data_IF_196570776946
#
_entry.id   IF_196570776946
#
_cell.length_a   1.000
_cell.length_b   1.000
_cell.length_c   1.000
_cell.angle_alpha   90.00
_cell.angle_beta   90.00
_cell.angle_gamma   90.00
#
_symmetry.space_group_name_H-M   'P 1'
#
loop_
_entity.id
_entity.type
_entity.pdbx_description
1 polymer ?
#
# COMPACT_ATOMS: atom_id res chain seq x y z
N UNK A 1 11.15 0.30 -20.00
CA UNK A 1 10.97 0.99 -18.44
C UNK A 1 9.35 0.51 -18.23
N UNK A 2 9.58 0.09 -16.77
CA UNK A 2 7.97 -0.22 -16.51
C UNK A 2 7.74 1.04 -15.01
N UNK A 3 6.51 1.02 -15.16
CA UNK A 3 5.44 2.61 -14.97
C UNK A 3 4.34 2.65 -14.29
N UNK A 4 3.82 2.11 -13.02
CA UNK A 4 2.60 2.36 -12.57
C UNK A 4 2.17 4.19 -11.72
N UNK A 5 0.90 4.09 -12.24
CA UNK A 5 0.52 5.73 -11.06
C UNK A 5 -0.59 5.06 -10.54
N UNK A 6 -0.88 5.56 -9.32
CA UNK A 6 -1.79 5.09 -8.90
C UNK A 6 -2.29 6.77 -8.26
N UNK A 7 -3.76 6.81 -8.62
CA UNK A 7 -4.30 8.10 -8.27
C UNK A 7 -4.61 8.19 -6.69
N UNK A 8 -4.13 9.19 -5.92
CA UNK A 8 -4.77 9.64 -4.84
C UNK A 8 -6.06 10.47 -4.70
N UNK A 9 -6.90 9.75 -4.23
CA UNK A 9 -8.54 10.41 -3.61
C UNK A 9 -8.32 11.99 -3.24
N UNK A 10 -9.13 13.15 -3.11
CA UNK A 10 -9.48 14.03 -2.75
C UNK A 10 -9.39 14.34 -1.30
N UNK A 11 -9.64 13.32 -0.67
CA UNK A 11 -9.51 13.43 0.77
C UNK A 11 -8.20 12.89 1.39
N UNK A 12 -7.55 12.13 0.55
CA UNK A 12 -6.06 11.26 0.94
C UNK A 12 -4.93 11.93 0.51
N UNK A 13 -4.19 12.39 1.69
CA UNK A 13 -2.64 13.05 1.31
C UNK A 13 -1.10 11.61 1.32
N UNK A 14 -0.46 11.86 0.28
CA UNK A 14 0.47 11.14 0.24
C UNK A 14 1.92 11.92 0.44
N UNK A 15 2.90 11.83 0.92
CA UNK A 15 4.09 12.20 1.22
C UNK A 15 5.60 10.91 0.68
N UNK A 16 6.37 10.86 0.34
CA UNK A 16 7.93 10.15 0.50
C UNK A 16 8.88 10.82 1.21
N UNK A 17 9.29 10.33 2.13
CA UNK A 17 10.54 10.69 3.00
C UNK A 17 11.66 9.48 1.95
N UNK A 18 12.69 9.80 1.52
CA UNK A 18 13.96 8.66 0.85
C UNK A 18 12.61 7.30 0.53
N UNK A 19 12.87 6.33 1.58
CA UNK A 19 12.09 4.91 1.15
C UNK A 19 10.92 4.65 1.75
N UNK A 20 10.28 5.74 2.54
CA UNK A 20 9.11 5.61 3.27
C UNK A 20 8.64 6.54 2.49
N UNK A 21 6.86 5.54 2.14
CA UNK A 21 5.96 6.44 1.79
C UNK A 21 4.57 6.26 3.05
N UNK A 22 4.24 7.76 3.68
CA UNK A 22 3.41 7.88 4.04
C UNK A 22 1.68 8.23 3.69
N UNK A 23 0.87 7.81 3.84
CA UNK A 23 -0.50 8.07 3.49
C UNK A 23 -1.43 8.27 4.60
N UNK A 24 -2.10 9.29 4.27
CA UNK A 24 -3.27 9.84 5.65
C UNK A 24 -4.33 10.42 4.90
N UNK A 25 -5.38 10.10 5.96
CA UNK A 25 -6.59 10.01 5.08
C UNK A 25 -7.84 10.30 6.40
N UNK A 26 -9.07 10.27 6.21
CA UNK A 26 -10.00 10.25 7.45
C UNK A 26 -9.70 9.11 8.29
N UNK A 27 -9.49 7.79 7.87
CA UNK A 27 -9.58 7.00 8.95
C UNK A 27 -8.09 6.67 9.77
N UNK A 28 -7.19 7.35 9.39
CA UNK A 28 -6.24 7.98 9.43
C UNK A 28 -4.62 8.02 8.81
N UNK A 29 -3.82 7.33 9.30
CA UNK A 29 -1.99 6.87 8.70
C UNK A 29 -1.59 5.94 8.35
N UNK A 30 -0.98 5.50 7.38
CA UNK A 30 -0.10 4.54 7.48
C UNK A 30 1.41 5.04 6.70
N UNK A 31 2.70 4.56 7.28
CA UNK A 31 3.56 4.63 6.99
C UNK A 31 4.18 3.63 6.47
N UNK A 32 4.65 3.33 4.99
CA UNK A 32 5.55 1.88 4.83
C UNK A 32 6.61 2.14 4.35
N UNK A 33 7.94 1.41 4.69
CA UNK A 33 9.06 1.22 3.41
C UNK A 33 8.83 0.46 2.65
N UNK A 34 8.94 1.06 1.06
CA UNK A 34 8.87 0.49 -0.12
C UNK A 34 10.28 0.68 -0.38
N UNK A 35 11.46 -0.61 -0.44
CA UNK A 35 12.58 -0.71 -0.97
C UNK A 35 12.96 -1.91 -1.67
N UNK A 36 13.27 -1.68 -2.51
CA UNK A 36 13.88 -2.68 -3.45
C UNK A 36 15.26 -2.12 -4.61
N UNK A 37 16.00 -2.56 -5.02
CA UNK A 37 17.14 -2.61 -6.04
C UNK A 37 16.22 -1.72 -7.33
N UNK A 38 16.51 -0.67 -7.58
CA UNK A 38 16.18 0.00 -8.72
C UNK A 38 14.69 -0.05 -9.15
N UNK A 39 13.65 -0.19 -8.23
CA UNK A 39 13.00 0.57 -7.94
C UNK A 39 12.62 2.32 -7.24
N UNK A 40 11.63 2.93 -8.15
CA UNK A 40 11.92 3.77 -7.27
C UNK A 40 9.88 4.35 -6.83
N UNK A 41 10.10 4.83 -5.91
CA UNK A 41 8.40 5.16 -5.52
C UNK A 41 8.55 6.38 -5.21
N UNK A 42 7.83 7.52 -5.93
CA UNK A 42 7.48 9.25 -5.57
C UNK A 42 5.93 9.29 -5.45
N UNK A 43 5.87 10.39 -4.95
CA UNK A 43 4.72 11.62 -5.00
C UNK A 43 4.76 12.24 -5.92
N UNK A 44 4.40 12.67 -6.85
CA UNK A 44 3.60 13.83 -8.12
C UNK A 44 2.34 13.78 -8.81
N UNK A 45 2.59 15.00 -8.94
CA UNK A 45 0.93 15.39 -10.02
C UNK A 45 -0.71 14.89 -9.33
N UNK A 46 -0.54 14.51 -7.61
CA UNK A 46 -1.33 13.94 -7.21
C UNK A 46 -1.97 12.15 -7.47
N UNK A 47 -0.15 11.76 -7.90
CA UNK A 47 -0.16 10.22 -7.97
C UNK A 47 0.80 9.69 -7.11
N UNK A 48 0.79 8.68 -6.78
CA UNK A 48 1.93 7.50 -6.02
C UNK A 48 2.22 7.18 -7.86
N UNK A 49 3.97 6.96 -7.70
CA UNK A 49 4.56 6.54 -9.05
C UNK A 49 5.20 5.77 -8.60
N UNK A 50 5.35 4.22 -8.90
CA UNK A 50 6.05 3.35 -9.19
C UNK A 50 6.78 2.61 -9.96
N UNK A 51 7.94 2.80 -10.16
CA UNK A 51 8.84 2.64 -11.60
C UNK A 51 10.26 2.04 -10.92
N UNK A 52 10.52 1.60 -12.54
CA UNK A 52 11.82 0.79 -12.74
C UNK A 52 12.42 1.07 -13.79
N UNK A 53 13.50 1.28 -14.32
CA UNK A 53 14.29 1.05 -15.58
C UNK A 53 14.62 -0.66 -15.81
N UNK A 54 14.81 -1.37 -15.38
CA UNK A 54 15.03 -2.27 -15.14
C UNK A 54 13.66 -3.47 -15.57
N UNK A 55 13.58 -4.60 -16.16
CA UNK A 55 12.45 -4.96 -16.62
C UNK A 55 12.38 -7.03 -16.60
N UNK A 56 13.18 -7.28 -15.30
CA UNK A 56 13.59 -8.64 -15.18
C UNK A 56 12.40 -9.13 -14.48
N UNK A 57 11.98 -10.27 -14.34
CA UNK A 57 11.05 -10.82 -13.59
C UNK A 57 10.53 -10.10 -12.02
N UNK A 58 12.11 -10.45 -11.48
CA UNK A 58 11.91 -10.00 -10.31
C UNK A 58 11.86 -8.62 -10.08
N UNK A 59 12.27 -7.74 -10.72
CA UNK A 59 11.94 -5.99 -10.47
C UNK A 59 10.42 -6.00 -11.03
N UNK A 60 9.89 -6.69 -11.94
CA UNK A 60 8.24 -6.46 -12.39
C UNK A 60 7.19 -7.38 -11.22
N UNK A 61 7.55 -8.26 -10.56
CA UNK A 61 7.05 -8.76 -9.43
C UNK A 61 6.78 -7.58 -8.05
N UNK A 62 8.12 -6.72 -8.20
CA UNK A 62 8.07 -6.04 -7.24
C UNK A 62 7.51 -4.59 -7.42
N UNK A 63 7.24 -4.02 -8.17
CA UNK A 63 6.29 -3.22 -9.07
C UNK A 63 5.10 -3.09 -8.91
N UNK A 64 4.30 -4.57 -9.15
CA UNK A 64 3.31 -4.93 -9.12
C UNK A 64 3.02 -5.24 -7.33
N UNK A 65 3.43 -5.79 -6.61
CA UNK A 65 3.83 -5.83 -4.79
C UNK A 65 3.68 -4.43 -4.05
N UNK A 66 4.55 -3.53 -4.72
CA UNK A 66 4.24 -1.96 -4.28
C UNK A 66 3.20 -1.30 -4.47
N UNK A 67 2.29 -1.56 -5.98
CA UNK A 67 1.47 -0.89 -6.64
C UNK A 67 -0.04 -1.60 -5.35
N UNK A 68 -0.01 -2.59 -5.63
CA UNK A 68 -0.86 -3.54 -4.40
C UNK A 68 -0.62 -2.90 -3.19
N UNK A 69 0.53 -2.59 -2.61
CA UNK A 69 0.40 -2.15 -1.20
C UNK A 69 -0.04 -0.42 -1.34
N UNK A 70 0.52 0.24 -2.28
CA UNK A 70 -0.29 1.85 -2.20
C UNK A 70 -1.57 1.99 -2.14
N UNK A 71 -1.99 0.68 -2.86
CA UNK A 71 -3.66 1.07 -3.30
C UNK A 71 -4.10 0.43 -1.82
N UNK A 72 -3.63 -0.51 -0.80
CA UNK A 72 -4.05 -0.88 0.14
C UNK A 72 -3.97 -0.02 1.20
N UNK A 73 -2.62 1.05 1.02
CA UNK A 73 -2.66 2.08 1.81
C UNK A 73 -3.98 3.29 1.69
N UNK A 74 -3.85 3.42 0.53
CA UNK A 74 -4.58 4.26 0.24
C UNK A 74 -6.47 3.98 0.73
N UNK A 75 -6.67 2.80 0.62
CA UNK A 75 -8.02 2.75 1.12
C UNK A 75 -8.21 1.94 2.36
N UNK A 76 -6.88 1.78 3.18
CA UNK A 76 -6.78 1.78 4.54
C UNK A 76 -7.36 2.79 4.90
N UNK A 77 -6.75 3.77 4.79
CA UNK A 77 -6.96 5.27 4.97
C UNK A 77 -8.54 5.86 4.45
N UNK A 78 -8.94 5.36 4.20
CA UNK A 78 -10.38 6.11 3.20
C UNK A 78 -11.39 5.16 4.04
N UNK A 79 -11.05 3.94 3.34
CA UNK A 79 -12.33 2.68 3.87
C UNK A 79 -12.28 1.75 4.82
N UNK A 80 -11.50 1.63 5.11
CA UNK A 80 -10.46 0.70 6.90
C UNK A 80 -10.68 -0.52 6.20
N UNK A 81 -9.84 -0.76 7.24
CA UNK A 81 -9.58 -3.02 7.05
C UNK A 81 -10.63 -3.47 8.17
N UNK A 82 -11.23 -4.14 7.68
CA UNK A 82 -12.06 -5.28 8.58
C UNK A 82 -11.90 -6.72 8.46
N UNK A 83 -11.68 -7.66 9.96
CA UNK A 83 -11.79 -8.78 9.07
C UNK A 83 -13.19 -9.33 10.56
N UNK A 84 -13.90 -9.92 10.33
CA UNK A 84 -14.67 -10.76 10.32
C UNK A 84 -14.05 -12.28 10.87
N UNK A 85 -14.37 -12.77 12.12
CA UNK A 85 -13.98 -14.29 12.69
C UNK A 85 -14.85 -14.50 13.18
N UNK A 86 -14.29 -16.11 13.10
CA UNK A 86 -15.55 -16.99 13.85
C UNK A 86 -14.46 -17.81 15.33
N UNK A 87 -15.82 -18.14 16.31
CA UNK A 87 -15.37 -18.84 17.41
C UNK A 87 -16.60 -20.13 17.00
N UNK A 88 -15.43 -21.54 17.19
CA UNK A 88 -16.12 -22.62 16.50
C UNK A 88 -15.52 -23.47 18.20
N UNK A 89 -16.49 -24.18 18.80
CA UNK A 89 -16.43 -25.21 19.63
C UNK A 89 -17.31 -26.53 19.80
N UNK A 90 -16.61 -27.73 20.07
CA UNK A 90 -17.48 -28.79 20.07
C UNK A 90 -17.95 -28.69 21.62
N UNK A 91 -17.49 -28.95 22.77
CA UNK A 91 -17.50 -29.65 24.01
C UNK A 91 -17.95 -28.37 25.09
N UNK A 92 -16.62 -27.61 25.25
CA UNK A 92 -17.01 -26.49 26.63
C UNK A 92 -16.93 -25.50 25.38
N UNK A 93 -18.29 -24.25 26.01
CA UNK A 93 -18.32 -22.63 25.75
C UNK A 93 -16.96 -22.24 25.73
N UNK A 94 -16.32 -21.97 24.39
CA UNK A 94 -14.91 -20.71 24.83
C UNK A 94 -15.57 -19.43 25.14
N UNK A 95 -14.86 -18.42 25.66
CA UNK A 95 -15.22 -17.08 26.05
C UNK A 95 -14.33 -16.66 25.25
N UNK A 96 -13.96 -15.44 24.55
CA UNK A 96 -13.11 -15.05 23.74
C UNK A 96 -13.09 -13.37 24.38
#
# INVERSE_FOLDING_TARGET
MNRVEIEIPDDVSAETDHLELTVEGPNGSVTRRLWYPDVEVTVEDGVVVVASENEDAKTNATVGTFESHVANMIHGVTDGWEYTMEVYYAHFPMQV
#
